data_IF_678497903570
#
_entry.id   IF_678497903570
#
_cell.length_a   1.000
_cell.length_b   1.000
_cell.length_c   1.000
_cell.angle_alpha   90.00
_cell.angle_beta   90.00
_cell.angle_gamma   90.00
#
_symmetry.space_group_name_H-M   'P 1'
#
loop_
_entity.id
_entity.type
_entity.pdbx_description
1 polymer ?
#
# COMPACT_ATOMS: atom_id res chain seq x y z
N UNK A 1 3.70 18.50 -7.28
CA UNK A 1 4.70 18.44 -6.15
C UNK A 1 4.06 18.45 -4.63
N UNK A 2 3.74 19.40 -4.65
CA UNK A 2 3.50 19.56 -3.18
C UNK A 2 2.15 19.64 -2.71
N UNK A 3 1.29 18.96 -3.58
CA UNK A 3 0.33 18.16 -3.04
C UNK A 3 0.14 17.04 -3.15
N UNK A 4 0.95 16.49 -3.71
CA UNK A 4 1.30 15.34 -4.05
C UNK A 4 2.20 14.57 -2.50
N UNK A 5 3.17 15.05 -2.31
CA UNK A 5 3.59 15.25 -1.07
C UNK A 5 3.01 15.74 0.56
N UNK A 6 2.12 16.43 0.15
CA UNK A 6 1.10 17.02 1.20
C UNK A 6 0.27 15.33 1.25
N UNK A 7 -0.79 14.61 0.17
CA UNK A 7 -1.15 13.41 0.12
C UNK A 7 -0.09 12.33 0.78
N UNK A 8 0.64 11.81 0.66
CA UNK A 8 1.70 11.12 0.74
C UNK A 8 1.86 11.11 1.97
N UNK A 9 2.16 12.44 2.50
CA UNK A 9 2.22 12.74 3.90
C UNK A 9 1.21 12.41 5.15
N UNK A 10 -0.03 12.45 4.38
CA UNK A 10 -1.30 11.89 5.28
C UNK A 10 -1.48 10.73 5.49
N UNK A 11 -1.38 10.08 3.94
CA UNK A 11 -1.20 8.79 4.13
C UNK A 11 0.04 8.11 4.77
N UNK A 12 0.83 8.50 5.61
CA UNK A 12 2.88 8.09 6.10
C UNK A 12 1.70 7.80 7.62
N UNK A 13 1.51 9.33 7.73
CA UNK A 13 0.76 9.56 9.26
C UNK A 13 -0.38 8.86 9.36
N UNK A 14 -0.87 8.44 8.86
CA UNK A 14 -2.18 7.50 9.09
C UNK A 14 -3.32 8.56 9.30
N UNK A 15 -3.85 9.94 9.03
CA UNK A 15 -4.24 10.92 9.00
C UNK A 15 -5.43 11.01 7.88
N UNK A 16 -6.32 10.34 8.21
CA UNK A 16 -7.67 9.65 7.58
C UNK A 16 -8.29 11.30 7.41
N UNK A 17 -8.45 11.82 8.54
CA UNK A 17 -9.27 13.25 8.04
C UNK A 17 -8.59 13.86 6.71
N UNK A 18 -7.40 14.13 7.03
CA UNK A 18 -6.51 15.10 6.35
C UNK A 18 -6.35 14.37 4.97
N UNK A 19 -6.15 12.94 4.91
CA UNK A 19 -5.87 12.80 3.57
C UNK A 19 -7.61 12.60 2.87
N UNK A 20 -8.76 12.34 3.53
CA UNK A 20 -10.10 12.10 3.12
C UNK A 20 -10.21 14.08 2.21
N UNK A 21 -9.74 14.97 2.92
CA UNK A 21 -10.04 16.20 2.98
C UNK A 21 -8.81 16.83 1.72
N UNK A 22 -7.96 16.15 1.64
CA UNK A 22 -7.09 16.33 0.41
C UNK A 22 -8.07 15.18 -1.00
N UNK A 23 -8.12 14.69 -0.66
CA UNK A 23 -8.84 13.38 -2.04
C UNK A 23 -10.39 13.94 -2.35
N UNK A 24 -11.20 14.65 -1.57
CA UNK A 24 -12.20 15.16 -1.74
C UNK A 24 -12.20 16.65 -2.71
N UNK A 25 -11.02 17.27 -2.05
CA UNK A 25 -10.48 18.33 -3.01
C UNK A 25 -9.81 18.10 -4.19
N UNK A 26 -9.87 16.43 -5.03
CA UNK A 26 -9.75 16.11 -5.87
C UNK A 26 -8.22 16.07 -6.40
N UNK A 27 -7.64 15.79 -5.34
CA UNK A 27 -6.46 15.31 -5.06
C UNK A 27 -6.23 13.77 -5.91
N UNK A 28 -5.25 13.69 -6.62
CA UNK A 28 -5.03 12.67 -7.47
C UNK A 28 -4.77 11.73 -6.66
N UNK A 29 -5.46 10.38 -6.30
CA UNK A 29 -4.68 9.12 -5.43
C UNK A 29 -3.45 8.87 -6.00
N UNK A 30 -2.70 8.86 -7.36
CA UNK A 30 -1.89 8.12 -7.86
C UNK A 30 -0.58 9.26 -8.25
N UNK A 31 -1.49 10.80 -7.66
CA UNK A 31 0.30 11.38 -7.58
C UNK A 31 1.34 10.86 -6.95
N UNK A 32 2.64 11.43 -7.65
CA UNK A 32 3.66 10.84 -7.27
C UNK A 32 4.49 12.10 -6.60
N UNK A 33 4.93 11.40 -4.99
CA UNK A 33 5.89 12.72 -3.96
C UNK A 33 6.99 12.61 -4.95
N UNK A 34 7.65 13.76 -4.28
CA UNK A 34 9.27 14.04 -4.17
C UNK A 34 10.01 12.83 -4.41
N UNK A 35 9.71 11.66 -3.91
CA UNK A 35 10.99 10.17 -4.27
C UNK A 35 9.89 9.54 -5.07
N UNK A 36 8.73 10.05 -6.19
CA UNK A 36 8.22 8.93 -6.58
C UNK A 36 7.57 7.54 -6.62
N UNK A 37 7.04 7.94 -5.24
CA UNK A 37 6.19 6.61 -5.18
C UNK A 37 4.67 7.57 -4.71
N UNK A 38 3.72 6.25 -4.72
CA UNK A 38 2.31 6.88 -4.63
C UNK A 38 1.85 7.10 -3.23
N UNK A 39 0.98 7.56 -2.76
CA UNK A 39 0.17 8.00 -1.28
C UNK A 39 0.22 6.16 -0.97
N UNK A 40 -0.31 5.40 -1.89
CA UNK A 40 -0.87 3.79 -0.97
C UNK A 40 0.69 3.16 -1.13
N UNK A 41 2.18 3.56 -1.74
CA UNK A 41 3.15 3.08 -1.63
C UNK A 41 3.51 3.06 0.43
N UNK A 42 3.14 4.51 0.29
CA UNK A 42 3.99 5.54 2.02
C UNK A 42 2.83 4.92 3.06
N UNK A 43 1.84 4.79 2.79
CA UNK A 43 0.72 4.44 3.81
C UNK A 43 1.26 4.07 5.69
N UNK A 44 0.51 4.51 6.14
CA UNK A 44 0.54 3.68 7.59
C UNK A 44 -0.48 2.53 7.30
N UNK A 45 0.49 1.39 6.98
CA UNK A 45 0.44 0.08 6.78
C UNK A 45 -0.25 -0.90 7.66
N UNK A 46 -0.33 0.06 9.02
CA UNK A 46 -1.18 -1.31 10.16
C UNK A 46 -2.34 -0.24 10.43
N UNK A 47 -2.92 0.31 9.26
CA UNK A 47 -4.16 1.44 8.88
C UNK A 47 -5.14 0.95 7.78
N UNK A 48 -5.35 -0.24 8.18
CA UNK A 48 -6.54 -0.81 6.82
C UNK A 48 -7.67 0.03 6.51
N UNK A 49 -8.03 1.00 7.25
CA UNK A 49 -8.53 2.45 6.92
C UNK A 49 -8.19 3.24 5.82
N UNK A 50 -6.95 3.84 6.48
CA UNK A 50 -5.97 4.51 5.00
C UNK A 50 -6.18 3.76 3.94
N UNK A 51 -5.69 2.69 3.93
CA UNK A 51 -5.34 2.11 2.33
C UNK A 51 -6.77 2.05 1.89
N UNK A 52 -8.20 1.50 2.21
CA UNK A 52 -9.53 1.54 2.20
C UNK A 52 -9.93 2.40 0.82
N UNK A 53 -9.75 3.85 2.46
CA UNK A 53 -9.42 5.05 1.89
C UNK A 53 -9.06 5.57 0.43
N UNK A 54 -7.47 5.17 0.26
CA UNK A 54 -6.97 5.76 -0.81
C UNK A 54 -7.34 4.76 -2.04
N UNK A 55 -7.83 3.36 -1.53
CA UNK A 55 -8.30 2.55 -3.02
C UNK A 55 -10.00 2.60 -3.20
N UNK A 56 -10.47 3.55 -2.21
CA UNK A 56 -12.00 3.85 -2.64
C UNK A 56 -11.95 4.74 -3.42
N UNK A 57 -10.78 5.99 -4.02
CA UNK A 57 -10.42 6.90 -4.64
C UNK A 57 -9.52 6.49 -5.81
N UNK A 58 -9.33 5.50 -6.04
CA UNK A 58 -8.58 5.09 -7.22
C UNK A 58 -7.35 4.67 -7.14
N UNK A 59 -7.03 4.63 -5.81
CA UNK A 59 -5.41 4.57 -6.12
C UNK A 59 -5.15 2.96 -6.57
N UNK A 60 -3.75 2.78 -7.57
CA UNK A 60 -3.62 1.94 -8.01
C UNK A 60 -2.72 0.67 -6.67
N UNK A 61 -3.16 -0.49 -6.30
CA UNK A 61 -2.89 -1.10 -5.51
C UNK A 61 -1.07 -2.17 -6.03
N UNK A 62 -1.15 -2.19 -7.61
CA UNK A 62 0.02 -2.61 -8.12
C UNK A 62 1.07 -1.86 -8.78
N UNK A 63 0.81 -0.74 -8.21
CA UNK A 63 2.32 0.45 -8.59
C UNK A 63 3.80 -0.42 -8.24
N UNK A 64 4.58 -0.67 -8.52
CA UNK A 64 6.06 -1.10 -7.82
C UNK A 64 6.43 0.10 -7.38
N UNK A 65 7.33 -0.01 -6.09
CA UNK A 65 8.28 0.82 -5.98
C UNK A 65 9.40 1.09 -6.92
N UNK A 66 9.61 2.16 -6.93
CA UNK A 66 11.00 2.79 -7.70
C UNK A 66 12.38 2.02 -7.60
N UNK A 67 12.55 1.69 -6.04
CA UNK A 67 13.80 1.37 -5.64
C UNK A 67 13.79 0.02 -5.45
N UNK A 68 12.97 -0.56 -4.99
CA UNK A 68 12.61 -2.05 -4.54
C UNK A 68 12.00 -3.01 -5.46
N UNK A 69 11.18 -2.64 -5.91
CA UNK A 69 10.41 -3.43 -6.98
C UNK A 69 9.01 -3.88 -5.98
N UNK A 70 8.89 -3.79 -4.94
CA UNK A 70 7.94 -3.96 -3.98
C UNK A 70 7.04 -3.35 -4.28
N UNK A 71 5.48 -4.26 -4.95
CA UNK A 71 4.19 -4.19 -4.40
C UNK A 71 3.72 -3.69 -3.17
N UNK A 72 3.00 -2.58 -2.43
CA UNK A 72 2.06 -2.20 -1.58
C UNK A 72 1.79 -3.76 -0.72
N UNK A 73 1.29 -4.77 -1.41
CA UNK A 73 1.29 -6.32 -1.25
C UNK A 73 2.55 -7.06 -0.41
N UNK A 74 3.91 -6.70 -0.71
CA UNK A 74 5.00 -7.48 -0.21
C UNK A 74 5.21 -6.61 1.22
N UNK A 75 4.65 -5.15 1.07
CA UNK A 75 5.05 -4.55 2.02
C UNK A 75 4.32 -4.91 3.19
N UNK A 76 2.95 -4.79 3.35
CA UNK A 76 2.05 -5.23 3.91
C UNK A 76 2.32 -6.84 4.97
N UNK A 77 2.92 -7.67 3.67
CA UNK A 77 2.92 -8.91 3.73
C UNK A 77 3.98 -9.08 4.85
N UNK A 78 5.10 -8.58 4.19
CA UNK A 78 6.26 -8.09 5.53
C UNK A 78 6.05 -7.69 6.83
N UNK A 79 5.15 -6.67 7.08
CA UNK A 79 5.20 -5.71 7.95
C UNK A 79 4.05 -6.65 9.54
N UNK A 80 3.54 -8.16 8.28
CA UNK A 80 2.31 -8.67 8.94
C UNK A 80 0.55 -8.23 9.28
N UNK A 81 0.52 -6.78 8.28
CA UNK A 81 -0.68 -6.33 8.45
C UNK A 81 -1.87 -6.93 7.43
N UNK A 82 -2.47 -8.17 8.34
CA UNK A 82 -3.18 -9.06 7.69
C UNK A 82 -4.16 -8.45 6.88
N UNK A 83 -5.02 -7.49 7.67
CA UNK A 83 -6.20 -6.85 7.09
C UNK A 83 -6.07 -5.50 6.00
N UNK A 84 -4.88 -4.87 6.01
CA UNK A 84 -3.83 -4.31 5.02
C UNK A 84 -4.10 -4.93 3.99
N UNK A 85 -3.42 -5.58 3.83
CA UNK A 85 -3.16 -7.14 2.83
C UNK A 85 -4.40 -7.37 2.56
N UNK A 86 -5.60 -7.88 2.99
CA UNK A 86 -6.30 -8.18 2.75
C UNK A 86 -7.43 -7.13 2.27
N UNK A 87 -7.09 -5.74 2.02
CA UNK A 87 -8.02 -4.64 1.55
C UNK A 87 -7.12 -4.20 0.32
N UNK A 88 -6.20 -4.56 0.21
CA UNK A 88 -4.99 -4.70 -0.52
C UNK A 88 -5.62 -5.53 -2.22
N UNK A 89 -5.63 -7.01 -1.59
CA UNK A 89 -5.96 -8.09 -2.16
C UNK A 89 -7.39 -8.05 -3.10
N UNK A 90 -8.42 -7.33 -2.27
CA UNK A 90 -9.93 -6.97 -2.19
C UNK A 90 -9.99 -6.29 -3.37
N UNK A 91 -8.86 -5.50 -3.47
CA UNK A 91 -9.32 -3.75 -4.40
C UNK A 91 -8.01 -4.51 -5.62
N UNK A 92 -7.97 -5.93 -5.58
CA UNK A 92 -7.46 -6.43 -6.87
C UNK A 92 -5.43 -6.19 -7.04
N UNK A 93 -5.21 -6.06 -6.02
CA UNK A 93 -3.31 -6.31 -5.46
C UNK A 93 -3.20 -7.51 -6.26
N UNK A 94 -2.01 -8.19 -7.28
CA UNK A 94 -1.29 -8.72 -7.41
C UNK A 94 -0.50 -9.51 -6.43
N UNK A 95 -1.02 -11.11 -6.36
CA UNK A 95 -0.12 -11.87 -5.15
C UNK A 95 0.71 -12.54 -6.04
N UNK A 96 0.59 -12.31 -6.92
CA UNK A 96 1.65 -13.95 -7.90
C UNK A 96 2.71 -13.30 -8.69
N UNK A 97 3.15 -11.64 -8.27
CA UNK A 97 4.22 -10.76 -8.93
C UNK A 97 5.10 -10.91 -8.33
N UNK A 98 6.46 -10.72 -8.13
CA UNK A 98 7.51 -11.02 -7.82
C UNK A 98 7.97 -9.33 -7.76
N UNK A 99 8.79 -8.68 -6.56
CA UNK A 99 8.96 -7.77 -6.41
C UNK A 99 10.85 -7.72 -7.27
N UNK A 100 11.32 -6.58 -6.80
CA UNK A 100 13.15 -6.51 -7.44
C UNK A 100 14.20 -7.67 -7.29
N UNK A 101 13.99 -8.57 -6.35
CA UNK A 101 14.40 -9.40 -6.05
C UNK A 101 14.12 -11.18 -5.95
N UNK A 102 12.78 -10.70 -7.08
CA UNK A 102 12.27 -11.64 -7.56
C UNK A 102 11.46 -12.53 -6.52
N UNK A 103 11.17 -12.10 -5.28
CA UNK A 103 10.55 -12.76 -4.25
C UNK A 103 8.99 -12.29 -4.55
N UNK A 104 7.87 -12.98 -4.00
CA UNK A 104 6.17 -13.01 -4.04
C UNK A 104 6.13 -12.46 -2.51
N UNK A 105 5.04 -11.69 -2.46
CA UNK A 105 4.13 -11.35 -1.13
C UNK A 105 4.83 -12.94 -0.17
N UNK A 106 4.01 -13.58 -0.62
CA UNK A 106 4.28 -14.85 0.71
C UNK A 106 5.81 -15.50 1.06
N UNK A 107 6.68 -15.18 0.19
CA UNK A 107 8.39 -15.65 0.40
C UNK A 107 8.75 -14.12 1.54
N UNK A 108 7.83 -13.08 1.33
CA UNK A 108 8.34 -12.25 2.91
C UNK A 108 7.45 -12.19 3.63
N UNK A 109 6.10 -13.03 3.92
CA UNK A 109 5.41 -13.19 4.99
C UNK A 109 6.06 -12.89 6.50
N UNK A 110 5.33 -12.13 7.23
CA UNK A 110 5.89 -12.18 8.59
C UNK A 110 5.42 -13.48 9.07
N UNK A 111 6.27 -14.40 10.14
CA UNK A 111 5.45 -15.37 10.48
C UNK A 111 6.06 -16.49 9.71
N UNK A 112 6.31 -16.43 8.29
CA UNK A 112 6.29 -17.48 7.15
C UNK A 112 5.00 -17.72 6.67
N UNK A 113 5.17 -19.16 6.13
CA UNK A 113 4.08 -19.79 5.31
C UNK A 113 2.97 -20.30 6.33
N UNK A 114 3.14 -20.36 7.65
CA UNK A 114 2.30 -21.14 8.59
C UNK A 114 1.54 -19.63 9.45
N UNK A 115 2.40 -18.31 9.40
CA UNK A 115 2.04 -17.32 9.80
C UNK A 115 0.54 -16.83 9.54
N UNK A 116 -0.29 -15.99 10.24
CA UNK A 116 -1.81 -15.35 9.65
C UNK A 116 -1.82 -15.19 7.95
N UNK A 117 -0.95 -14.26 7.51
CA UNK A 117 -0.38 -13.47 6.34
C UNK A 117 -0.39 -14.52 5.13
N UNK A 118 1.03 -15.48 5.94
CA UNK A 118 1.30 -16.74 4.90
C UNK A 118 0.39 -17.66 4.52
N UNK A 119 -0.51 -18.23 5.88
CA UNK A 119 -2.09 -18.62 5.40
C UNK A 119 -2.95 -18.20 4.47
N UNK A 120 -3.11 -16.85 4.45
CA UNK A 120 -3.76 -15.55 3.48
C UNK A 120 -3.48 -15.78 2.00
N UNK A 121 -1.61 -16.20 1.91
CA UNK A 121 -1.67 -15.90 0.84
C UNK A 121 -1.18 -17.36 0.03
N UNK A 122 -1.37 -18.13 0.63
CA UNK A 122 -1.49 -19.60 0.18
C UNK A 122 -2.65 -20.51 -0.78
#
# INVERSE_FOLDING_TARGET
PAAADELANAAARGDLQRLRELLDGAADPNAVNSYGRTPIQVMMLGSPRVAELLLQRGADPNRPDPRTGCLPAHDAARAGFLETLAALHRAGARLDRPDGRGRLPLDVAAGGSDGPVGRYLR
#
